data_IF_319639499817
#
_entry.id   IF_319639499817
#
_cell.length_a   1.000
_cell.length_b   1.000
_cell.length_c   1.000
_cell.angle_alpha   90.00
_cell.angle_beta   90.00
_cell.angle_gamma   90.00
#
_symmetry.space_group_name_H-M   'P 1'
#
loop_
_entity.id
_entity.type
_entity.pdbx_description
1 polymer ?
#
# COMPACT_ATOMS: atom_id res chain seq x y z
N UNK A 1 -7.61 72.87 -40.96
CA UNK A 1 -7.36 72.10 -39.69
C UNK A 1 -8.39 70.28 -39.97
N UNK A 2 -7.15 69.60 -40.15
CA UNK A 2 -7.10 68.36 -40.01
C UNK A 2 -7.30 67.64 -38.43
N UNK A 3 -8.62 67.25 -37.81
CA UNK A 3 -8.27 66.51 -36.28
C UNK A 3 -8.08 65.32 -36.40
N UNK A 4 -7.34 64.43 -35.95
CA UNK A 4 -6.82 63.49 -35.65
C UNK A 4 -7.34 63.21 -34.64
N UNK A 5 -8.00 61.58 -34.57
CA UNK A 5 -8.45 61.13 -33.23
C UNK A 5 -7.36 59.79 -32.77
N UNK A 6 -6.90 59.65 -32.01
CA UNK A 6 -6.24 58.39 -31.98
C UNK A 6 -7.57 57.44 -31.28
N UNK A 7 -7.16 56.02 -32.07
CA UNK A 7 -7.51 55.10 -31.57
C UNK A 7 -6.68 54.45 -30.32
N UNK A 8 -7.41 54.33 -29.68
CA UNK A 8 -6.96 53.67 -27.99
C UNK A 8 -7.30 52.04 -28.75
N UNK A 9 -6.70 50.62 -28.91
CA UNK A 9 -6.77 49.33 -29.18
C UNK A 9 -6.43 48.78 -27.41
N UNK A 10 -7.67 48.69 -26.75
CA UNK A 10 -7.66 47.62 -25.67
C UNK A 10 -7.82 46.77 -25.55
N UNK A 11 -6.30 45.42 -25.62
CA UNK A 11 -6.12 44.34 -25.43
C UNK A 11 -6.70 43.86 -24.65
N UNK A 12 -8.06 43.49 -24.43
CA UNK A 12 -9.07 42.40 -23.60
C UNK A 12 -7.93 41.38 -23.17
N UNK A 13 -7.04 40.91 -22.40
CA UNK A 13 -6.46 39.60 -21.97
C UNK A 13 -7.39 38.44 -22.00
N UNK A 14 -8.37 37.88 -21.85
CA UNK A 14 -8.88 36.62 -21.94
C UNK A 14 -8.16 35.91 -21.00
N UNK A 15 -8.21 36.46 -19.32
CA UNK A 15 -7.95 35.02 -18.53
C UNK A 15 -9.12 33.66 -18.71
N UNK A 16 -8.47 32.68 -19.82
CA UNK A 16 -9.08 31.50 -19.61
C UNK A 16 -8.41 30.71 -18.52
N UNK A 17 -9.86 30.72 -17.18
CA UNK A 17 -8.88 29.87 -16.16
C UNK A 17 -8.93 28.56 -16.94
N UNK A 18 -7.83 28.02 -17.08
CA UNK A 18 -7.78 26.33 -17.44
C UNK A 18 -7.90 25.61 -16.20
N UNK A 19 -9.45 25.29 -15.89
CA UNK A 19 -9.97 24.30 -14.82
C UNK A 19 -9.51 22.99 -15.44
N UNK A 20 -8.89 22.34 -14.78
CA UNK A 20 -8.49 21.21 -15.30
C UNK A 20 -9.90 20.46 -14.83
N UNK A 21 -10.37 19.75 -15.82
CA UNK A 21 -11.46 18.67 -15.68
C UNK A 21 -10.61 17.30 -15.02
N UNK A 22 -10.79 17.30 -14.02
CA UNK A 22 -10.50 16.16 -13.79
C UNK A 22 -12.39 15.68 -14.26
N UNK A 23 -11.68 14.19 -15.08
CA UNK A 23 -12.69 13.65 -15.44
C UNK A 23 -13.41 12.78 -14.59
N UNK A 24 -14.59 12.97 -13.96
CA UNK A 24 -14.89 11.91 -12.35
C UNK A 24 -15.91 10.97 -13.66
N UNK A 25 -14.96 10.52 -13.44
CA UNK A 25 -15.69 8.60 -14.05
C UNK A 25 -17.12 9.11 -13.68
N UNK A 26 -18.03 9.44 -15.27
CA UNK A 26 -19.57 9.31 -14.35
C UNK A 26 -20.08 7.68 -13.66
N UNK A 27 -20.38 8.29 -12.49
CA UNK A 27 -21.03 6.96 -11.25
C UNK A 27 -22.00 6.05 -12.23
N UNK A 28 -21.05 5.00 -12.81
CA UNK A 28 -21.46 3.71 -12.85
C UNK A 28 -22.23 3.07 -11.59
N UNK A 29 -23.58 3.56 -11.46
CA UNK A 29 -24.76 2.97 -10.37
C UNK A 29 -24.26 1.24 -10.42
N UNK A 30 -23.55 0.54 -9.26
CA UNK A 30 -23.11 -0.48 -9.24
C UNK A 30 -24.21 -0.69 -8.40
N UNK A 31 -24.95 -1.99 -8.36
CA UNK A 31 -25.92 -2.34 -7.63
C UNK A 31 -25.53 -2.88 -6.25
N UNK A 32 -25.89 -2.07 -5.27
CA UNK A 32 -25.29 -3.22 -4.23
C UNK A 32 -25.68 -4.34 -4.09
N UNK A 33 -24.69 -5.49 -3.60
CA UNK A 33 -25.27 -6.70 -3.05
C UNK A 33 -25.93 -6.77 -2.24
N UNK A 34 -26.93 -7.85 -2.51
CA UNK A 34 -28.14 -8.26 -1.20
C UNK A 34 -27.64 -9.21 -0.22
N UNK A 35 -26.46 -9.85 0.18
CA UNK A 35 -25.90 -10.63 0.57
C UNK A 35 -24.43 -10.44 0.88
N UNK A 36 -23.91 -10.43 2.46
CA UNK A 36 -22.60 -10.52 2.86
C UNK A 36 -21.66 -12.05 2.25
N UNK A 37 -20.75 -12.00 1.90
CA UNK A 37 -20.13 -13.73 1.34
C UNK A 37 -19.89 -14.01 2.87
N UNK A 38 -19.77 -13.10 3.83
CA UNK A 38 -19.92 -13.57 5.51
C UNK A 38 -20.70 -14.49 6.03
N UNK A 39 -22.37 -14.04 5.25
CA UNK A 39 -23.76 -14.53 5.16
C UNK A 39 -23.45 -16.20 5.85
N UNK A 40 -22.88 -17.27 5.68
CA UNK A 40 -23.01 -18.26 5.55
C UNK A 40 -20.92 -19.03 5.66
N UNK A 41 -20.99 -20.08 5.82
CA UNK A 41 -19.73 -20.78 5.70
C UNK A 41 -18.75 -20.36 7.33
N UNK A 42 -17.96 -21.27 7.40
CA UNK A 42 -16.98 -21.12 8.46
C UNK A 42 -15.43 -19.80 8.24
N UNK A 43 -15.21 -18.61 8.95
CA UNK A 43 -14.67 -17.94 8.90
C UNK A 43 -13.48 -17.52 9.67
N UNK A 44 -12.12 -17.86 8.54
CA UNK A 44 -11.27 -17.11 9.64
C UNK A 44 -10.44 -16.05 9.53
N UNK A 45 -10.67 -14.87 10.34
CA UNK A 45 -9.91 -13.25 10.49
C UNK A 45 -8.26 -13.44 10.30
N UNK A 46 -7.16 -13.17 9.40
CA UNK A 46 -6.02 -12.92 9.38
C UNK A 46 -5.52 -11.74 8.83
N UNK A 47 -4.31 -11.56 9.86
CA UNK A 47 -3.71 -9.56 9.75
C UNK A 47 -2.29 -10.16 8.83
N UNK A 48 -1.88 -9.26 8.10
CA UNK A 48 -0.76 -8.60 7.51
C UNK A 48 -0.57 -7.33 7.64
N UNK A 49 0.63 -7.28 8.38
CA UNK A 49 1.36 -5.86 8.33
C UNK A 49 1.79 -5.11 7.52
N UNK A 50 2.73 -5.93 6.41
CA UNK A 50 3.65 -5.19 5.25
C UNK A 50 3.02 -6.19 3.83
N UNK A 51 3.77 -5.57 2.91
CA UNK A 51 3.22 -5.97 1.48
C UNK A 51 4.09 -7.20 1.22
N UNK A 52 3.15 -8.58 0.75
CA UNK A 52 4.21 -9.88 0.67
C UNK A 52 3.27 -10.84 0.71
N UNK A 53 4.25 -11.83 -0.25
CA UNK A 53 3.24 -13.20 -0.26
C UNK A 53 3.59 -14.17 1.02
N UNK A 54 2.31 -13.74 1.34
CA UNK A 54 1.83 -15.31 2.68
C UNK A 54 1.75 -16.87 2.47
N UNK A 55 2.09 -17.41 3.45
CA UNK A 55 2.19 -19.16 3.26
C UNK A 55 1.21 -19.74 4.45
N UNK A 56 0.29 -20.37 4.01
CA UNK A 56 -0.18 -20.92 5.11
C UNK A 56 -0.30 -22.31 4.73
N UNK A 57 0.07 -23.11 5.77
CA UNK A 57 1.06 -24.61 6.42
C UNK A 57 -0.60 -25.32 6.61
N UNK A 58 -0.18 -26.79 6.62
CA UNK A 58 -0.99 -27.25 7.35
C UNK A 58 -1.00 -27.49 8.97
N UNK A 59 0.60 -26.88 9.03
CA UNK A 59 0.28 -26.90 10.75
C UNK A 59 -0.48 -25.65 11.40
N UNK A 60 -0.54 -24.12 10.29
CA UNK A 60 -0.54 -23.19 10.43
C UNK A 60 -2.32 -23.41 10.89
N UNK A 61 -3.31 -23.72 9.62
CA UNK A 61 -4.45 -24.54 9.77
C UNK A 61 -4.63 -25.21 11.54
N UNK A 62 -3.96 -26.21 11.45
CA UNK A 62 -3.79 -26.84 12.70
C UNK A 62 -3.70 -26.02 13.88
N UNK A 63 -2.90 -25.12 14.11
CA UNK A 63 -3.00 -23.84 15.36
C UNK A 63 -4.54 -23.17 14.71
N UNK A 64 -5.20 -22.51 13.94
CA UNK A 64 -6.28 -21.76 13.42
C UNK A 64 -7.34 -22.39 14.41
N UNK A 65 -7.12 -24.19 14.74
CA UNK A 65 -8.56 -24.84 15.67
C UNK A 65 -8.66 -25.56 13.78
N UNK A 66 -8.38 -25.91 13.32
CA UNK A 66 -9.05 -26.49 11.59
C UNK A 66 -8.48 -27.80 12.21
N UNK A 67 -9.11 -29.06 11.37
CA UNK A 67 -8.60 -30.15 10.91
C UNK A 67 -8.33 -29.99 9.28
N UNK A 68 -7.22 -29.90 8.97
CA UNK A 68 -6.90 -30.06 7.36
C UNK A 68 -7.11 -31.12 6.98
N UNK A 69 -7.11 -32.11 7.10
CA UNK A 69 -7.43 -33.52 6.51
C UNK A 69 -8.79 -33.61 6.30
N UNK A 70 -9.85 -32.70 6.68
CA UNK A 70 -11.15 -33.22 6.47
C UNK A 70 -11.45 -31.48 5.47
N UNK A 71 -10.33 -30.82 5.11
CA UNK A 71 -10.29 -29.58 3.87
C UNK A 71 -10.01 -30.09 3.13
N UNK A 72 -10.93 -29.68 1.54
CA UNK A 72 -10.79 -29.75 0.43
C UNK A 72 -9.77 -29.02 0.20
N UNK A 73 -8.96 -28.55 -0.64
CA UNK A 73 -7.62 -27.36 -0.80
C UNK A 73 -8.66 -27.12 -1.83
N UNK A 74 -9.39 -27.67 -3.19
CA UNK A 74 -9.71 -26.49 -4.16
C UNK A 74 -11.00 -25.40 -2.88
N UNK A 75 -11.67 -26.00 -2.40
CA UNK A 75 -12.40 -24.89 -1.64
C UNK A 75 -11.84 -23.77 -1.14
N UNK A 76 -10.24 -24.00 -0.93
CA UNK A 76 -9.92 -22.93 0.22
C UNK A 76 -9.97 -21.60 -0.80
N UNK A 77 -10.36 -20.02 0.15
CA UNK A 77 -10.76 -19.00 -0.42
C UNK A 77 -10.29 -17.80 0.31
N UNK A 78 -9.79 -17.23 0.08
CA UNK A 78 -9.23 -15.78 0.58
C UNK A 78 -9.92 -14.99 0.43
N UNK A 79 -10.61 -14.10 1.22
CA UNK A 79 -11.25 -12.68 0.59
C UNK A 79 -10.48 -11.45 1.33
N UNK A 80 -10.72 -10.13 1.04
CA UNK A 80 -9.96 -9.30 1.74
C UNK A 80 -9.86 -7.81 0.63
N UNK A 81 -10.03 -6.66 0.84
CA UNK A 81 -10.26 -5.74 -0.14
C UNK A 81 -9.00 -4.64 -0.15
N UNK A 82 -7.67 -5.36 0.38
CA UNK A 82 -6.44 -4.17 -0.18
C UNK A 82 -6.47 -4.13 1.24
N UNK A 83 -4.82 -2.90 1.79
CA UNK A 83 -4.63 -2.45 2.82
C UNK A 83 -4.99 -0.59 2.50
N UNK A 84 -5.65 -0.10 1.41
CA UNK A 84 -5.60 0.99 1.28
C UNK A 84 -6.75 2.12 2.56
N UNK A 85 -6.97 3.18 2.79
CA UNK A 85 -8.07 3.65 3.44
C UNK A 85 -9.05 3.70 2.19
N UNK A 86 -9.77 3.57 3.11
CA UNK A 86 -11.22 3.92 2.22
C UNK A 86 -10.91 5.40 1.57
N UNK A 87 -11.74 5.60 0.39
CA UNK A 87 -11.58 7.00 -0.31
C UNK A 87 -12.36 8.15 0.54
N UNK A 88 -11.85 9.51 0.73
CA UNK A 88 -12.60 10.36 1.34
C UNK A 88 -14.04 10.56 1.08
N UNK A 89 -14.17 10.81 -0.42
CA UNK A 89 -15.28 11.02 -1.21
C UNK A 89 -16.07 9.96 -1.61
N UNK A 90 -17.63 9.76 -1.07
CA UNK A 90 -18.39 8.74 -1.70
C UNK A 90 -18.57 8.36 -2.65
N UNK A 91 -18.32 9.86 -3.71
CA UNK A 91 -18.42 9.31 -5.35
C UNK A 91 -17.33 8.43 -5.61
N UNK A 92 -16.33 8.17 -4.76
CA UNK A 92 -15.46 7.01 -5.34
C UNK A 92 -15.53 5.36 -5.30
N UNK A 93 -15.50 5.03 -6.38
CA UNK A 93 -15.61 3.30 -6.15
C UNK A 93 -14.99 2.50 -5.08
N UNK A 94 -15.71 1.74 -4.15
CA UNK A 94 -14.98 1.18 -3.30
C UNK A 94 -15.56 -0.21 -2.78
N UNK A 95 -14.98 -1.11 -3.31
CA UNK A 95 -16.01 -2.53 -2.89
C UNK A 95 -16.85 -2.33 -1.90
N UNK A 96 -18.09 -3.04 -2.33
CA UNK A 96 -19.57 -3.08 -1.18
C UNK A 96 -19.53 -4.25 0.01
N UNK A 97 -18.41 -5.13 -1.03
CA UNK A 97 -18.02 -6.63 -0.01
C UNK A 97 -16.60 -7.20 0.16
N UNK A 98 -16.49 -7.94 0.60
CA UNK A 98 -14.96 -8.87 0.88
C UNK A 98 -14.93 -9.18 -0.90
N UNK A 99 -14.15 -8.83 -1.28
CA UNK A 99 -13.75 -9.28 -2.76
C UNK A 99 -12.45 -10.95 -2.88
N UNK A 100 -12.72 -11.46 -3.73
CA UNK A 100 -12.21 -12.97 -3.44
C UNK A 100 -10.82 -12.31 -4.45
N UNK A 101 -10.04 -12.82 -3.67
CA UNK A 101 -8.37 -13.02 -4.20
C UNK A 101 -7.83 -14.23 -4.42
N UNK A 102 -7.39 -14.45 -5.75
CA UNK A 102 -6.54 -15.49 -6.51
C UNK A 102 -5.20 -15.85 -5.26
N UNK A 103 -5.07 -17.05 -5.14
CA UNK A 103 -4.70 -17.97 -4.04
C UNK A 103 -3.91 -19.19 -5.24
N UNK A 104 -2.65 -19.46 -4.87
CA UNK A 104 -1.96 -20.76 -5.32
C UNK A 104 -2.17 -21.91 -3.84
N UNK A 105 -2.27 -23.24 -4.22
CA UNK A 105 -2.77 -24.41 -3.60
C UNK A 105 -1.45 -24.76 -3.99
N UNK A 106 -0.58 -25.51 -3.31
CA UNK A 106 0.19 -26.47 -3.94
C UNK A 106 -0.46 -27.69 -3.35
N UNK A 107 -0.39 -28.71 -4.29
CA UNK A 107 -0.84 -30.19 -3.80
C UNK A 107 -2.39 -30.52 -3.79
N UNK A 108 -3.52 -29.39 -4.30
CA UNK A 108 -4.65 -29.38 -4.56
C UNK A 108 -5.32 -30.76 -5.74
N UNK A 109 -4.53 -31.46 -6.47
CA UNK A 109 -4.88 -32.46 -7.31
C UNK A 109 -5.30 -33.55 -6.65
N UNK A 110 -4.90 -34.26 -5.33
CA UNK A 110 -5.72 -35.21 -5.46
C UNK A 110 -6.89 -34.81 -3.94
N UNK A 111 -7.33 -33.73 -3.71
CA UNK A 111 -8.66 -33.06 -2.72
C UNK A 111 -8.22 -33.35 -1.39
N UNK A 112 -7.28 -33.46 -1.10
CA UNK A 112 -6.85 -33.93 0.37
C UNK A 112 -5.96 -32.92 0.96
N UNK A 113 -5.93 -32.09 1.84
CA UNK A 113 -4.91 -31.13 2.45
C UNK A 113 -3.65 -32.21 3.03
N UNK A 114 -2.69 -32.12 2.73
CA UNK A 114 -1.78 -33.12 3.20
C UNK A 114 -0.73 -32.20 4.02
N UNK A 115 0.30 -33.41 4.44
CA UNK A 115 1.01 -32.21 5.73
C UNK A 115 2.31 -31.31 4.54
N UNK A 116 2.50 -31.33 3.49
CA UNK A 116 3.60 -30.71 2.34
C UNK A 116 2.70 -29.90 1.71
N UNK A 117 1.59 -29.54 1.89
CA UNK A 117 0.73 -28.46 0.90
C UNK A 117 0.37 -27.18 1.30
N UNK A 118 0.62 -26.19 1.17
CA UNK A 118 0.40 -25.02 1.52
C UNK A 118 -0.47 -24.08 0.53
N UNK A 119 -0.82 -23.25 0.81
CA UNK A 119 -1.36 -22.00 0.47
C UNK A 119 -0.65 -20.81 0.46
N UNK A 120 -0.15 -20.11 -1.07
CA UNK A 120 0.41 -19.02 -1.22
C UNK A 120 -0.83 -17.82 -1.36
N UNK A 121 -0.71 -16.60 -1.00
CA UNK A 121 -2.16 -15.38 -1.62
C UNK A 121 -0.97 -14.38 -0.89
N UNK A 122 -0.86 -12.95 -1.96
CA UNK A 122 -0.48 -11.62 -2.09
C UNK A 122 -1.30 -11.26 -0.75
N UNK A 123 -0.28 -10.86 0.19
CA UNK A 123 -1.07 -9.66 1.30
C UNK A 123 -0.57 -8.35 0.86
N UNK A 124 -1.54 -7.30 1.11
CA UNK A 124 -0.97 -5.43 0.73
C UNK A 124 -1.00 -5.28 1.80
N UNK A 125 0.24 -4.46 1.74
CA UNK A 125 0.44 -3.12 2.88
C UNK A 125 -0.90 -2.62 3.19
N UNK A 126 -0.71 -2.29 4.57
CA UNK A 126 -1.80 -1.06 4.93
C UNK A 126 -1.62 0.30 4.55
N UNK A 127 -0.08 0.64 3.88
CA UNK A 127 0.34 2.04 3.15
C UNK A 127 0.56 1.48 2.04
N UNK A 128 0.23 2.33 1.34
CA UNK A 128 0.25 2.49 -0.46
C UNK A 128 1.73 2.99 -0.81
N UNK A 129 1.75 2.31 -2.25
CA UNK A 129 2.96 3.17 -2.73
C UNK A 129 2.13 3.79 -3.96
N UNK A 130 2.96 5.19 -4.75
CA UNK A 130 2.26 5.39 -5.69
C UNK A 130 3.19 5.96 -6.61
N UNK A 131 3.09 5.84 -8.22
CA UNK A 131 4.74 6.57 -8.99
C UNK A 131 3.78 7.49 -9.75
N UNK A 132 4.49 9.08 -9.17
CA UNK A 132 4.46 10.46 -9.66
C UNK A 132 5.11 10.28 -11.13
N UNK A 133 4.51 10.57 -12.34
CA UNK A 133 4.84 10.20 -13.41
C UNK A 133 5.45 11.23 -14.21
N UNK A 134 5.33 12.40 -13.36
CA UNK A 134 6.19 13.94 -13.48
C UNK A 134 7.80 13.55 -13.08
N UNK A 135 7.50 13.00 -11.65
CA UNK A 135 8.95 13.35 -11.27
C UNK A 135 9.69 11.70 -10.77
N UNK A 136 8.67 10.68 -11.91
CA UNK A 136 9.75 9.55 -12.16
C UNK A 136 10.40 9.02 -10.76
N UNK A 137 9.21 9.36 -9.98
CA UNK A 137 9.45 8.65 -8.64
C UNK A 137 8.05 8.01 -7.77
N UNK A 138 8.59 7.07 -6.84
CA UNK A 138 7.72 6.71 -6.28
C UNK A 138 7.14 7.60 -4.87
N UNK A 139 6.09 7.18 -4.33
CA UNK A 139 5.47 8.21 -3.00
C UNK A 139 4.84 7.27 -2.24
N UNK A 140 5.15 7.09 -0.77
CA UNK A 140 4.00 6.77 0.20
C UNK A 140 3.38 7.49 0.10
N UNK A 141 1.71 6.60 0.95
CA UNK A 141 1.07 7.23 1.94
C UNK A 141 0.41 6.35 2.68
N UNK A 142 0.75 6.66 3.82
CA UNK A 142 0.70 5.51 5.17
C UNK A 142 -0.90 5.79 5.57
N UNK A 143 -1.33 4.49 6.10
CA UNK A 143 -2.64 4.27 6.44
C UNK A 143 -2.46 4.95 7.66
N UNK A 144 -3.32 6.13 8.07
CA UNK A 144 -3.88 7.01 9.35
C UNK A 144 -4.43 6.17 10.27
N UNK A 145 -5.27 5.06 9.81
CA UNK A 145 -6.28 4.18 10.70
C UNK A 145 -5.75 3.03 11.40
N UNK A 146 -5.04 2.27 10.35
CA UNK A 146 -4.40 0.48 10.57
C UNK A 146 -2.89 0.37 10.34
N UNK A 147 -2.27 -0.19 11.21
CA UNK A 147 -1.12 -0.59 10.87
C UNK A 147 -1.20 -1.93 10.32
N UNK A 148 -2.44 -2.54 10.21
CA UNK A 148 -2.55 -4.01 9.51
C UNK A 148 -3.55 -4.20 8.41
N UNK A 149 -3.50 -4.84 7.56
CA UNK A 149 -4.41 -5.87 6.30
C UNK A 149 -5.24 -6.75 6.65
N UNK A 150 -6.49 -6.91 6.75
CA UNK A 150 -7.07 -8.34 7.20
C UNK A 150 -7.41 -8.71 6.03
N UNK A 151 -7.36 -10.28 5.95
CA UNK A 151 -7.79 -11.45 4.87
C UNK A 151 -8.91 -12.32 5.59
N UNK A 152 -9.81 -12.64 5.34
CA UNK A 152 -10.67 -13.88 5.53
C UNK A 152 -10.44 -15.46 4.85
N UNK A 153 -10.27 -15.89 5.27
CA UNK A 153 -10.39 -17.20 5.00
C UNK A 153 -11.25 -18.25 4.91
N UNK A 154 -12.10 -19.03 4.29
CA UNK A 154 -13.07 -19.65 4.07
C UNK A 154 -12.32 -21.27 3.50
N UNK A 155 -13.24 -22.60 3.81
CA UNK A 155 -12.73 -23.76 3.10
C UNK A 155 -14.13 -24.60 2.84
N UNK A 156 -15.59 -23.91 3.00
CA UNK A 156 -16.88 -25.23 3.01
C UNK A 156 -18.08 -24.09 2.70
N UNK A 157 -17.46 -23.10 1.22
CA UNK A 157 -17.89 -21.70 1.06
C UNK A 157 -17.96 -22.39 -0.71
N UNK A 158 -17.45 -23.61 -1.22
CA UNK A 158 -17.55 -23.98 -2.88
C UNK A 158 -15.90 -23.69 -3.04
N UNK A 159 -15.47 -24.20 -4.53
CA UNK A 159 -13.92 -23.59 -5.10
C UNK A 159 -14.20 -22.39 -4.86
N UNK A 160 -12.60 -22.23 -4.88
CA UNK A 160 -12.20 -20.93 -4.54
C UNK A 160 -11.17 -20.76 -5.96
N UNK A 161 -10.93 -19.51 -6.68
CA UNK A 161 -10.29 -18.22 -7.26
C UNK A 161 -9.01 -18.94 -6.87
N UNK A 162 -8.08 -19.22 -8.50
CA UNK A 162 -6.76 -19.25 -8.44
C UNK A 162 -6.04 -18.73 -9.17
N UNK A 163 -4.63 -18.74 -8.97
CA UNK A 163 -3.94 -17.98 -9.52
C UNK A 163 -3.83 -18.91 -11.20
N UNK A 164 -3.98 -18.07 -12.21
CA UNK A 164 -4.29 -18.26 -13.25
C UNK A 164 -2.48 -18.16 -14.15
N UNK A 165 -2.27 -19.00 -14.99
CA UNK A 165 -0.82 -18.84 -15.73
C UNK A 165 -0.92 -17.94 -16.67
N UNK A 166 -0.03 -17.44 -17.19
CA UNK A 166 0.35 -16.08 -18.18
C UNK A 166 1.56 -16.31 -19.05
N UNK A 167 1.40 -16.62 -20.25
CA UNK A 167 2.37 -16.73 -21.20
C UNK A 167 3.48 -16.10 -21.27
N UNK A 168 4.41 -15.78 -21.20
CA UNK A 168 6.06 -15.20 -21.78
C UNK A 168 5.46 -14.86 -23.00
N UNK A 169 5.68 -13.26 -23.79
CA UNK A 169 5.46 -12.73 -24.82
C UNK A 169 6.68 -14.04 -26.14
N UNK A 170 6.16 -14.22 -26.84
CA UNK A 170 6.81 -14.78 -27.92
C UNK A 170 7.30 -13.79 -29.24
N UNK A 171 7.70 -12.66 -28.86
CA UNK A 171 7.56 -11.46 -29.60
C UNK A 171 9.12 -11.10 -29.39
N UNK A 172 10.20 -10.49 -29.65
CA UNK A 172 11.22 -9.64 -29.62
C UNK A 172 11.36 -9.03 -28.35
N UNK A 173 12.07 -8.73 -27.26
CA UNK A 173 12.13 -7.56 -26.53
C UNK A 173 12.84 -6.38 -27.40
N UNK A 174 11.89 -5.05 -26.84
CA UNK A 174 12.01 -4.23 -26.94
C UNK A 174 13.43 -3.54 -26.52
N UNK A 175 13.40 -3.87 -25.35
CA UNK A 175 14.35 -3.66 -24.19
C UNK A 175 14.43 -4.94 -23.42
N UNK A 176 15.70 -5.26 -22.50
CA UNK A 176 16.00 -6.76 -21.29
C UNK A 176 16.39 -5.47 -20.11
N UNK A 177 15.64 -5.62 -18.87
CA UNK A 177 15.99 -5.57 -17.81
C UNK A 177 16.91 -6.50 -17.05
N UNK A 178 17.81 -5.99 -16.05
CA UNK A 178 18.59 -6.70 -14.98
C UNK A 178 17.86 -6.25 -13.56
N UNK A 179 17.76 -4.93 -13.69
CA UNK A 179 17.83 -3.78 -12.81
C UNK A 179 16.45 -3.67 -12.45
N UNK A 180 15.63 -2.93 -11.49
CA UNK A 180 14.26 -2.53 -11.03
C UNK A 180 14.43 -1.26 -10.19
N UNK A 181 13.15 -0.52 -9.54
CA UNK A 181 13.59 0.33 -8.91
C UNK A 181 12.84 -0.17 -8.05
N UNK A 182 13.13 0.55 -7.06
CA UNK A 182 12.73 0.03 -5.44
C UNK A 182 12.19 1.25 -4.39
N UNK A 183 11.92 1.41 -3.22
CA UNK A 183 11.90 2.15 -2.35
C UNK A 183 11.30 1.85 -0.40
N UNK A 184 11.84 2.40 0.03
CA UNK A 184 11.43 2.18 1.05
C UNK A 184 11.19 3.64 2.04
N UNK A 185 10.74 3.18 3.15
CA UNK A 185 10.25 4.70 3.96
C UNK A 185 10.56 4.52 5.42
N UNK A 186 10.26 5.87 6.00
CA UNK A 186 10.45 5.56 7.74
C UNK A 186 9.83 6.68 8.01
N UNK A 187 8.52 6.53 8.61
CA UNK A 187 7.55 7.18 9.34
C UNK A 187 6.97 6.87 10.40
N UNK A 188 7.33 7.21 11.67
CA UNK A 188 6.72 7.18 12.69
C UNK A 188 5.23 7.89 13.01
N UNK A 189 4.09 7.76 13.97
CA UNK A 189 2.96 8.29 14.46
C UNK A 189 3.63 8.71 15.91
N UNK A 190 4.18 9.39 16.52
CA UNK A 190 4.55 9.56 17.99
C UNK A 190 3.89 10.78 18.56
N UNK A 191 3.93 11.78 17.91
CA UNK A 191 3.19 12.89 18.49
C UNK A 191 2.26 13.41 17.63
N UNK A 192 0.75 13.74 17.78
CA UNK A 192 0.14 14.71 17.78
C UNK A 192 0.18 16.20 18.35
N UNK A 193 0.92 16.91 17.40
CA UNK A 193 1.70 18.46 17.95
C UNK A 193 0.42 19.45 18.41
N UNK A 194 -0.97 19.07 17.84
CA UNK A 194 -1.85 20.34 18.07
C UNK A 194 -3.31 19.13 18.68
N UNK A 195 -2.89 18.11 19.23
CA UNK A 195 -4.14 17.37 19.49
C UNK A 195 -5.37 17.05 18.50
N UNK A 196 -4.84 17.64 17.49
CA UNK A 196 -6.17 17.24 17.12
C UNK A 196 -5.76 17.35 15.34
N UNK A 197 -7.02 16.73 14.21
CA UNK A 197 -6.25 16.39 13.25
C UNK A 197 -5.70 14.91 12.95
N UNK A 198 -5.59 14.83 11.49
CA UNK A 198 -4.94 13.81 10.96
C UNK A 198 -3.28 13.76 10.99
N UNK A 199 -2.63 14.74 11.37
CA UNK A 199 -1.14 15.36 11.05
C UNK A 199 -0.63 14.65 12.00
N UNK A 200 0.73 13.83 12.11
CA UNK A 200 1.45 12.94 13.31
C UNK A 200 2.97 13.04 12.97
N UNK A 201 3.54 13.64 13.29
CA UNK A 201 4.78 13.15 13.44
C UNK A 201 5.72 12.18 14.52
N UNK A 202 6.73 12.09 14.01
CA UNK A 202 8.03 10.89 14.44
C UNK A 202 8.63 11.38 15.24
N UNK A 203 9.99 11.46 15.32
CA UNK A 203 11.11 11.72 16.02
C UNK A 203 11.46 13.15 16.38
N UNK A 204 11.38 13.53 17.83
CA UNK A 204 11.36 14.74 18.46
C UNK A 204 12.83 15.03 18.13
N UNK A 205 13.15 16.21 18.04
CA UNK A 205 14.68 16.71 17.75
C UNK A 205 14.79 17.75 19.02
N UNK A 206 15.98 17.60 20.08
CA UNK A 206 15.80 18.62 21.30
C UNK A 206 17.57 18.90 21.38
N UNK A 207 18.05 20.09 21.63
CA UNK A 207 19.50 20.17 21.41
C UNK A 207 20.66 19.19 21.14
N UNK A 208 20.45 19.34 19.55
CA UNK A 208 21.14 18.79 18.51
C UNK A 208 21.62 17.52 18.67
N UNK A 209 20.73 16.38 19.30
CA UNK A 209 20.91 15.20 19.43
C UNK A 209 20.90 14.64 18.06
N UNK A 210 22.18 13.86 17.62
CA UNK A 210 21.73 13.11 16.12
C UNK A 210 21.20 11.84 16.74
N UNK A 211 20.12 11.72 15.02
CA UNK A 211 19.69 10.06 15.26
C UNK A 211 20.07 9.90 13.66
N UNK A 212 19.97 7.86 13.62
CA UNK A 212 20.30 7.45 12.66
C UNK A 212 18.99 6.39 12.26
N UNK A 213 18.85 6.86 11.09
CA UNK A 213 17.61 5.65 10.14
C UNK A 213 18.48 5.11 9.36
N UNK A 214 18.14 3.48 9.45
CA UNK A 214 19.15 2.54 8.62
C UNK A 214 18.02 2.20 7.59
N UNK A 215 18.53 2.62 6.38
CA UNK A 215 18.23 1.77 5.29
C UNK A 215 18.84 0.80 4.45
N UNK A 216 17.96 -0.16 3.78
CA UNK A 216 18.51 -1.55 3.27
C UNK A 216 18.02 -1.53 1.85
N UNK A 217 19.02 -2.07 0.68
CA UNK A 217 18.75 -1.88 -0.46
C UNK A 217 19.90 -2.97 -1.04
N UNK A 218 19.49 -4.36 -0.15
CA UNK A 218 20.45 -5.63 -1.24
C UNK A 218 20.30 -5.40 -2.80
N UNK A 219 21.55 -5.63 -2.92
CA UNK A 219 22.10 -5.47 -4.61
C UNK A 219 21.68 -4.30 -5.16
N UNK A 220 22.05 -3.40 -4.57
CA UNK A 220 21.46 -1.62 -5.35
C UNK A 220 22.80 -1.63 -6.33
N UNK A 221 22.35 -1.30 -7.16
CA UNK A 221 23.05 -0.81 -8.40
C UNK A 221 24.07 0.28 -8.26
N UNK A 222 25.48 -0.17 -8.17
CA UNK A 222 26.45 0.89 -7.98
C UNK A 222 26.41 1.78 -8.67
N UNK A 223 26.72 3.01 -8.34
CA UNK A 223 27.22 4.62 -8.66
C UNK A 223 25.84 4.77 -9.29
N UNK A 224 24.32 4.13 -9.03
CA UNK A 224 23.37 4.78 -9.45
C UNK A 224 22.44 5.76 -8.36
N UNK A 225 21.62 6.63 -9.30
CA UNK A 225 21.15 7.73 -8.28
C UNK A 225 19.84 7.15 -7.22
N UNK A 226 20.49 7.52 -5.72
CA UNK A 226 19.36 7.52 -4.83
C UNK A 226 18.98 8.68 -4.42
N UNK A 227 17.50 8.62 -4.77
CA UNK A 227 16.76 10.13 -4.48
C UNK A 227 16.41 9.83 -2.71
N UNK A 228 15.99 11.22 -2.13
CA UNK A 228 16.11 11.26 -1.05
C UNK A 228 14.72 12.14 -0.61
N UNK A 229 14.00 11.84 -0.04
CA UNK A 229 12.54 12.67 -0.10
C UNK A 229 12.72 13.09 1.82
N UNK A 230 11.98 14.24 2.36
CA UNK A 230 11.81 14.29 3.95
C UNK A 230 11.16 15.42 3.92
N UNK A 231 10.34 15.21 4.84
CA UNK A 231 9.70 16.44 5.07
C UNK A 231 9.41 16.55 7.21
N UNK A 232 9.94 17.21 7.54
CA UNK A 232 10.53 18.26 8.66
C UNK A 232 9.75 19.07 9.09
N UNK A 233 9.20 19.21 10.35
CA UNK A 233 8.47 20.26 10.86
C UNK A 233 10.02 21.16 12.59
N UNK A 234 9.15 21.89 12.34
CA UNK A 234 10.24 22.49 13.69
C UNK A 234 9.17 23.97 14.41
N UNK A 235 9.29 24.30 15.49
CA UNK A 235 8.84 25.29 16.25
C UNK A 235 9.82 26.16 16.81
N UNK A 236 9.85 26.95 15.94
CA UNK A 236 11.11 28.24 16.48
C UNK A 236 10.23 29.84 15.97
N UNK A 237 11.15 30.64 16.71
CA UNK A 237 10.47 32.59 15.97
C UNK A 237 11.76 32.51 15.15
N UNK A 238 12.76 31.90 14.89
CA UNK A 238 14.06 31.77 13.93
C UNK A 238 14.03 31.00 12.81
N UNK A 239 14.77 31.03 11.63
CA UNK A 239 14.89 29.88 11.07
C UNK A 239 15.84 28.58 11.44
N UNK A 240 15.12 27.46 11.19
CA UNK A 240 15.77 26.06 11.73
C UNK A 240 16.12 25.23 10.81
N UNK A 241 17.61 25.14 10.98
CA UNK A 241 18.37 24.23 10.32
C UNK A 241 18.14 22.97 10.79
N UNK A 242 18.07 21.78 9.58
CA UNK A 242 18.44 20.62 9.79
C UNK A 242 19.69 20.11 9.31
N UNK A 243 20.70 18.85 9.49
CA UNK A 243 21.71 18.68 9.03
C UNK A 243 21.12 16.89 8.33
N UNK A 244 20.99 16.51 7.29
CA UNK A 244 21.05 15.55 6.62
C UNK A 244 22.12 15.25 5.94
N UNK A 245 22.59 14.02 6.92
CA UNK A 245 24.16 13.68 6.50
C UNK A 245 23.87 11.90 5.57
N UNK A 246 24.66 11.52 4.39
CA UNK A 246 23.90 10.43 3.68
C UNK A 246 25.22 9.95 2.70
N UNK A 247 25.73 9.20 2.60
CA UNK A 247 26.82 8.36 1.86
C UNK A 247 27.88 9.60 1.68
N UNK A 248 28.66 10.04 2.74
CA UNK A 248 29.36 11.27 2.74
C UNK A 248 29.27 12.24 2.42
N UNK A 249 28.13 12.85 2.06
CA UNK A 249 27.40 14.02 1.67
C UNK A 249 26.45 14.50 3.01
N UNK A 250 26.61 16.02 2.99
CA UNK A 250 25.65 16.95 4.04
C UNK A 250 24.85 17.86 3.25
N UNK A 251 23.66 17.26 4.06
CA UNK A 251 22.15 18.22 2.95
C UNK A 251 21.56 19.12 4.14
N UNK A 252 21.85 20.23 4.04
CA UNK A 252 20.70 21.46 5.14
C UNK A 252 19.70 21.24 4.23
N UNK A 253 18.25 21.17 5.23
CA UNK A 253 16.98 21.34 5.27
C UNK A 253 16.53 22.90 6.08
N UNK A 254 16.25 24.03 5.56
CA UNK A 254 16.03 24.58 6.07
C UNK A 254 14.22 25.22 6.27
N UNK A 255 13.55 25.26 7.65
CA UNK A 255 12.22 25.36 7.84
C UNK A 255 12.44 26.40 8.61
N UNK A 256 11.26 27.34 7.90
CA UNK A 256 10.91 28.99 7.74
C UNK A 256 10.46 29.18 9.43
N UNK A 257 10.72 30.30 10.05
CA UNK A 257 10.28 30.59 11.40
C UNK A 257 8.87 30.52 11.68
N UNK A 258 8.19 30.44 12.64
CA UNK A 258 7.22 31.21 13.17
C UNK A 258 6.87 32.59 13.25
N UNK A 259 5.97 33.20 12.63
CA UNK A 259 5.88 34.39 12.61
C UNK A 259 5.49 34.96 14.40
N UNK A 260 5.80 36.01 14.35
CA UNK A 260 6.17 36.82 15.71
C UNK A 260 4.92 37.02 15.89
N UNK A 261 4.39 36.67 17.41
CA UNK A 261 3.06 37.09 18.04
C UNK A 261 2.11 35.91 17.70
N UNK A 262 0.55 35.56 18.05
CA UNK A 262 -0.38 34.29 18.11
C UNK A 262 -0.57 34.32 16.73
N UNK A 263 -0.21 33.39 15.92
CA UNK A 263 -0.27 33.26 14.68
C UNK A 263 -1.40 32.16 14.50
N UNK A 264 -1.90 31.13 15.30
CA UNK A 264 -2.67 30.38 15.12
C UNK A 264 -1.89 28.57 14.62
N UNK A 265 -0.55 28.95 13.93
CA UNK A 265 -0.01 27.96 13.57
C UNK A 265 1.04 27.72 15.11
N UNK A 266 1.04 26.08 14.92
CA UNK A 266 1.75 25.12 16.22
C UNK A 266 3.27 25.39 16.00
N UNK A 267 3.89 24.78 14.54
CA UNK A 267 5.29 24.30 13.68
C UNK A 267 4.93 24.73 12.58
N UNK A 268 6.15 24.97 11.53
CA UNK A 268 6.17 25.11 10.27
C UNK A 268 6.89 23.88 9.97
N UNK A 269 6.76 23.45 8.21
CA UNK A 269 7.17 22.27 7.35
C UNK A 269 8.02 22.76 6.77
N UNK A 270 8.71 21.88 6.32
CA UNK A 270 10.03 21.86 5.36
C UNK A 270 9.82 20.20 4.35
N UNK A 271 9.81 20.29 3.18
CA UNK A 271 9.95 19.13 2.61
C UNK A 271 10.98 19.46 1.20
N UNK A 272 11.88 18.63 1.49
CA UNK A 272 13.55 18.96 0.57
C UNK A 272 13.03 17.10 0.01
N UNK A 273 13.82 17.45 -1.22
CA UNK A 273 14.05 16.22 -2.05
C UNK A 273 15.66 16.52 -2.88
N UNK A 274 16.50 15.55 -2.29
CA UNK A 274 18.10 15.57 -2.93
C UNK A 274 18.58 13.99 -3.48
N UNK A 275 19.59 14.32 -4.25
CA UNK A 275 19.68 13.11 -4.83
C UNK A 275 21.31 12.55 -4.09
N UNK A 276 21.97 11.53 -3.98
CA UNK A 276 23.41 10.87 -3.73
C UNK A 276 23.72 10.23 -4.44
N UNK A 277 24.83 9.62 -4.50
CA UNK A 277 25.19 8.51 -5.51
C UNK A 277 25.71 7.47 -4.00
N UNK A 278 25.25 6.27 -4.41
CA UNK A 278 26.43 4.71 -3.48
C UNK A 278 25.86 3.40 -3.97
N UNK A 279 27.28 3.07 -3.38
CA UNK A 279 27.07 1.34 -3.41
C UNK A 279 26.83 0.14 -2.75
N UNK A 280 26.47 0.93 -1.53
CA UNK A 280 26.71 0.38 -0.13
C UNK A 280 25.06 0.40 -0.15
N UNK A 281 25.03 -1.35 0.25
CA UNK A 281 23.58 -2.04 -0.03
C UNK A 281 22.66 -1.07 1.83
N UNK A 282 23.47 -1.10 2.70
CA UNK A 282 22.91 -0.11 4.04
C UNK A 282 23.35 1.40 3.73
N UNK A 283 22.15 1.80 4.10
CA UNK A 283 22.31 3.69 3.83
C UNK A 283 21.73 4.12 5.17
N UNK A 284 22.77 4.51 6.22
CA UNK A 284 22.26 5.45 7.49
C UNK A 284 22.15 6.36 6.60
N UNK A 285 21.45 7.11 7.32
CA UNK A 285 20.97 8.26 7.58
C UNK A 285 20.81 9.34 8.64
N UNK A 286 21.85 10.05 8.84
CA UNK A 286 22.52 10.89 10.03
C UNK A 286 20.72 12.00 9.88
N UNK A 287 20.35 12.61 10.52
CA UNK A 287 19.47 13.67 11.02
C UNK A 287 19.88 14.10 12.08
N UNK A 288 20.02 15.27 12.12
CA UNK A 288 20.67 16.52 13.45
C UNK A 288 20.01 17.89 13.40
N UNK A 289 19.61 18.01 14.17
CA UNK A 289 18.95 19.48 14.41
C UNK A 289 20.06 20.83 14.68
N UNK A 290 20.46 21.31 13.70
CA UNK A 290 21.55 22.55 13.63
C UNK A 290 21.42 23.45 14.42
N UNK A 291 20.10 24.23 14.76
CA UNK A 291 19.42 25.43 15.03
C UNK A 291 18.90 24.93 16.79
N UNK A 292 19.91 25.23 17.88
CA UNK A 292 19.80 24.94 19.39
C UNK A 292 18.57 25.12 20.01
N UNK A 293 18.16 26.26 19.66
CA UNK A 293 16.92 26.94 20.44
C UNK A 293 15.60 26.55 19.74
N UNK A 294 15.96 25.49 19.28
CA UNK A 294 14.25 25.29 18.00
C UNK A 294 13.98 23.77 18.51
N UNK A 295 13.03 23.34 18.60
CA UNK A 295 12.21 22.40 18.51
C UNK A 295 11.78 21.32 17.17
N UNK A 296 12.67 20.10 16.80
CA UNK A 296 12.27 19.70 15.55
C UNK A 296 11.42 18.52 15.72
N UNK A 297 10.72 18.06 14.36
CA UNK A 297 10.26 16.72 14.01
C UNK A 297 10.54 16.24 12.85
N UNK A 298 10.65 14.71 12.65
CA UNK A 298 10.91 14.39 11.54
C UNK A 298 9.54 14.29 11.39
N UNK A 299 8.77 13.98 10.25
CA UNK A 299 7.95 13.35 9.76
C UNK A 299 7.46 11.99 9.13
N UNK A 300 8.45 12.03 7.91
CA UNK A 300 8.97 10.87 6.79
C UNK A 300 10.69 11.06 6.47
N UNK A 301 11.26 10.09 5.99
CA UNK A 301 12.09 10.37 5.15
C UNK A 301 11.63 8.72 4.09
N UNK A 302 11.88 9.14 2.99
CA UNK A 302 11.43 8.26 1.59
C UNK A 302 12.72 8.31 0.66
N UNK A 303 13.03 6.80 -0.33
CA UNK A 303 14.12 6.67 -0.71
C UNK A 303 13.70 6.05 -1.66
N UNK A 304 14.10 6.16 -3.19
CA UNK A 304 13.90 5.43 -4.11
C UNK A 304 14.96 5.11 -4.52
N UNK A 305 15.27 4.09 -4.85
CA UNK A 305 16.68 3.15 -5.35
C UNK A 305 16.53 2.22 -6.89
N UNK A 306 17.53 1.99 -7.25
CA UNK A 306 18.32 1.01 -8.25
C UNK A 306 18.24 0.30 -7.79
N UNK A 307 17.92 -1.19 -8.23
CA UNK A 307 18.97 -2.60 -7.38
C UNK A 307 19.04 -3.63 -8.75
N UNK A 308 19.51 -4.42 -8.91
CA UNK A 308 19.99 -5.56 -9.78
C UNK A 308 18.51 -6.34 -9.43
N UNK A 309 18.13 -7.06 -10.62
CA UNK A 309 17.54 -8.30 -10.51
C UNK A 309 18.10 -9.22 -10.00
N UNK A 310 18.49 -9.60 -8.77
CA UNK A 310 19.77 -11.04 -8.17
C UNK A 310 18.70 -11.44 -6.82
N UNK A 311 18.25 -12.12 -6.99
CA UNK A 311 18.23 -13.27 -5.61
C UNK A 311 18.83 -13.33 -4.43
N UNK A 312 18.33 -12.53 -3.07
CA UNK A 312 19.46 -12.86 -2.33
C UNK A 312 18.96 -13.21 -0.94
N UNK A 313 18.02 -13.78 -0.92
CA UNK A 313 17.23 -14.69 0.01
C UNK A 313 15.83 -14.30 0.68
N UNK A 314 15.71 -13.30 -0.11
CA UNK A 314 13.89 -12.62 -0.15
C UNK A 314 12.61 -12.80 -1.28
N UNK A 315 11.97 -12.78 -1.10
CA UNK A 315 10.76 -12.07 -2.02
C UNK A 315 11.42 -11.02 -2.25
N UNK A 316 11.30 -10.71 -4.10
CA UNK A 316 11.51 -9.25 -4.30
C UNK A 316 10.71 -9.02 -5.29
N UNK A 317 9.69 -7.68 -4.57
CA UNK A 317 8.91 -7.08 -5.59
C UNK A 317 9.66 -6.04 -6.25
N UNK A 318 9.42 -6.56 -7.45
CA UNK A 318 10.24 -5.54 -8.55
C UNK A 318 9.25 -5.26 -9.86
N UNK A 319 9.48 -3.71 -10.04
CA UNK A 319 8.97 -3.18 -11.14
C UNK A 319 10.03 -2.05 -12.12
N UNK A 320 9.47 -2.07 -13.46
CA UNK A 320 10.67 -0.94 -14.10
C UNK A 320 9.39 0.39 -14.51
N UNK A 321 9.86 1.35 -14.23
CA UNK A 321 9.60 2.55 -14.51
C UNK A 321 9.90 3.53 -16.28
N UNK A 322 10.61 2.30 -16.47
CA UNK A 322 11.19 2.57 -17.93
C UNK A 322 10.37 1.99 -18.88
N UNK A 323 10.05 2.43 -20.12
CA UNK A 323 9.67 1.53 -21.23
C UNK A 323 8.37 1.09 -20.99
N UNK A 324 6.99 2.04 -20.80
CA UNK A 324 5.90 2.02 -20.14
C UNK A 324 5.06 2.16 -21.35
N UNK A 325 5.77 2.68 -22.24
CA UNK A 325 4.79 2.79 -23.99
C UNK A 325 3.75 2.53 -24.66
N UNK A 326 3.22 2.26 -25.45
CA UNK A 326 2.66 1.27 -25.91
C UNK A 326 3.61 0.15 -26.92
N UNK A 327 3.21 -0.67 -27.50
CA UNK A 327 3.69 -1.58 -27.94
C UNK A 327 5.12 -2.14 -27.95
N UNK A 328 5.76 -1.76 -26.55
CA UNK A 328 6.92 -2.38 -26.03
C UNK A 328 6.42 -3.56 -25.45
N UNK A 329 7.68 -4.67 -25.86
CA UNK A 329 8.07 -5.32 -25.05
C UNK A 329 9.10 -6.09 -23.81
N UNK A 330 8.96 -6.00 -22.69
CA UNK A 330 10.18 -5.85 -22.39
C UNK A 330 10.89 -7.38 -21.03
N UNK A 331 12.07 -7.94 -21.43
CA UNK A 331 12.38 -8.93 -21.09
C UNK A 331 12.69 -8.65 -19.75
N UNK A 332 12.55 -9.05 -18.79
CA UNK A 332 13.25 -9.16 -17.48
C UNK A 332 14.47 -10.33 -17.30
N UNK A 333 15.21 -10.23 -16.84
CA UNK A 333 16.24 -11.82 -16.24
C UNK A 333 16.72 -11.31 -15.09
N UNK A 334 16.37 -12.18 -14.20
CA UNK A 334 16.71 -12.22 -12.73
C UNK A 334 17.75 -13.32 -12.21
N UNK A 335 18.89 -13.17 -11.90
CA UNK A 335 20.03 -14.24 -11.61
C UNK A 335 19.50 -14.31 -9.85
N UNK A 336 20.55 -15.46 -9.77
CA UNK A 336 20.19 -16.12 -8.37
C UNK A 336 19.17 -17.36 -8.00
N UNK A 337 18.49 -17.34 -9.56
CA UNK A 337 16.81 -18.08 -9.49
C UNK A 337 17.08 -19.75 -9.53
N UNK A 338 15.94 -20.46 -8.79
CA UNK A 338 15.85 -21.73 -8.64
C UNK A 338 14.54 -22.26 -9.76
N UNK A 339 14.52 -23.47 -9.78
CA UNK A 339 13.41 -23.89 -10.38
C UNK A 339 12.14 -23.77 -9.75
N UNK A 340 12.40 -23.76 -8.25
CA UNK A 340 11.39 -23.79 -7.34
C UNK A 340 10.73 -22.20 -7.14
N UNK A 341 11.16 -21.43 -7.56
CA UNK A 341 10.67 -19.80 -7.71
C UNK A 341 9.48 -19.60 -8.62
N UNK A 342 8.51 -18.72 -8.14
CA UNK A 342 7.74 -18.23 -9.10
C UNK A 342 8.03 -16.93 -9.16
N UNK A 343 7.25 -16.11 -10.42
CA UNK A 343 7.01 -15.37 -10.55
C UNK A 343 5.55 -14.68 -10.77
N UNK A 344 5.05 -13.97 -9.97
CA UNK A 344 3.63 -13.43 -10.02
C UNK A 344 3.26 -12.05 -10.46
N UNK A 345 2.89 -11.50 -11.27
CA UNK A 345 2.06 -10.13 -11.77
C UNK A 345 1.49 -9.81 -11.09
N UNK A 346 1.39 -8.87 -10.26
CA UNK A 346 0.79 -8.23 -9.46
C UNK A 346 0.18 -6.52 -9.52
N UNK A 347 0.19 -6.62 -11.19
CA UNK A 347 -0.24 -5.18 -11.53
C UNK A 347 -1.84 -5.00 -11.45
N UNK A 348 -2.55 -6.08 -11.30
CA UNK A 348 -3.67 -5.96 -10.83
C UNK A 348 -3.94 -6.98 -9.48
N UNK A 349 -3.90 -6.45 -8.49
CA UNK A 349 -3.89 -7.22 -6.76
C UNK A 349 -4.84 -8.22 -6.67
N UNK A 350 -6.25 -8.14 -7.52
CA UNK A 350 -7.33 -8.95 -7.52
C UNK A 350 -7.48 -9.98 -8.53
N UNK A 351 -6.70 -9.60 -9.24
CA UNK A 351 -6.23 -10.51 -10.75
C UNK A 351 -4.74 -11.23 -11.15
N UNK A 352 -4.47 -11.77 -10.46
CA UNK A 352 -2.78 -12.15 -10.29
C UNK A 352 -2.90 -13.64 -10.84
N UNK A 353 -1.68 -12.92 -11.72
CA UNK A 353 -1.26 -13.86 -12.82
C UNK A 353 -0.03 -14.75 -12.24
N UNK A 354 0.09 -15.91 -12.35
CA UNK A 354 1.51 -16.63 -12.53
C UNK A 354 2.34 -16.59 -13.82
N UNK A 355 3.57 -15.78 -13.86
CA UNK A 355 4.02 -15.67 -15.29
C UNK A 355 4.96 -16.93 -15.64
N UNK A 356 4.74 -17.35 -16.87
CA UNK A 356 5.73 -18.12 -17.48
C UNK A 356 7.23 -17.51 -17.42
N UNK A 357 7.87 -18.45 -17.52
CA UNK A 357 9.54 -18.23 -17.33
C UNK A 357 10.43 -19.12 -17.53
N UNK A 358 11.65 -18.85 -18.62
CA UNK A 358 12.70 -19.91 -19.11
C UNK A 358 13.41 -19.71 -18.12
N UNK A 359 14.24 -21.06 -17.14
CA UNK A 359 15.09 -21.00 -16.82
C UNK A 359 16.53 -21.85 -17.04
N UNK A 360 17.65 -21.00 -17.60
CA UNK A 360 19.05 -21.08 -17.69
C UNK A 360 19.70 -21.24 -17.41
N UNK A 361 20.43 -22.78 -16.47
CA UNK A 361 21.41 -22.50 -14.72
C UNK A 361 20.74 -21.92 -13.76
N UNK A 362 21.20 -20.80 -13.21
CA UNK A 362 20.34 -19.92 -12.23
C UNK A 362 19.92 -17.99 -12.94
N UNK A 363 19.77 -18.07 -13.87
CA UNK A 363 19.19 -17.16 -15.04
C UNK A 363 17.57 -17.55 -14.76
N UNK A 364 16.67 -16.38 -14.20
CA UNK A 364 15.16 -17.09 -14.84
C UNK A 364 14.98 -15.69 -15.67
N UNK A 365 14.19 -15.78 -17.01
CA UNK A 365 13.67 -14.86 -17.68
C UNK A 365 12.76 -15.12 -18.28
N UNK A 366 11.73 -13.54 -17.98
CA UNK A 366 10.05 -13.78 -18.82
C UNK A 366 10.35 -12.71 -19.76
N UNK A 367 9.97 -12.38 -21.00
CA UNK A 367 8.79 -11.28 -21.66
C UNK A 367 7.64 -10.84 -21.55
N UNK A 368 6.94 -9.78 -21.48
CA UNK A 368 5.78 -9.20 -21.39
C UNK A 368 5.61 -8.04 -22.07
N UNK A 369 4.39 -7.72 -22.44
CA UNK A 369 4.05 -6.46 -22.62
C UNK A 369 3.86 -5.33 -21.53
N UNK A 370 4.88 -3.97 -22.06
CA UNK A 370 4.93 -3.07 -20.98
C UNK A 370 4.34 -1.57 -21.53
N UNK A 371 3.03 -2.01 -21.72
CA UNK A 371 2.24 -0.85 -22.11
C UNK A 371 2.01 0.07 -21.02
N UNK A 372 2.21 0.04 -19.53
CA UNK A 372 1.70 0.31 -18.66
C UNK A 372 2.86 0.20 -17.65
N UNK A 373 2.89 0.66 -16.02
CA UNK A 373 3.58 -0.09 -14.84
C UNK A 373 3.31 -1.30 -14.66
N UNK A 374 3.93 -1.60 -14.72
CA UNK A 374 4.14 -3.29 -14.16
C UNK A 374 4.45 -4.01 -12.82
N UNK A 375 3.62 -4.60 -12.25
CA UNK A 375 4.62 -5.09 -10.63
C UNK A 375 4.49 -6.52 -10.82
N UNK A 376 5.35 -7.19 -10.35
CA UNK A 376 5.63 -8.45 -10.29
C UNK A 376 6.39 -8.61 -8.97
N UNK A 377 6.11 -9.87 -8.38
CA UNK A 377 7.48 -10.51 -7.55
C UNK A 377 7.66 -11.35 -7.44
N UNK A 378 9.13 -12.00 -7.42
CA UNK A 378 9.58 -13.32 -7.59
C UNK A 378 9.54 -13.88 -6.24
N UNK A 379 9.27 -15.01 -6.04
CA UNK A 379 8.79 -15.82 -4.75
C UNK A 379 9.63 -17.07 -4.34
N UNK A 380 10.20 -17.43 -3.49
CA UNK A 380 10.84 -18.70 -3.39
C UNK A 380 9.70 -18.66 -1.35
N UNK A 381 9.13 -20.04 -2.45
CA UNK A 381 8.30 -20.27 -0.86
C UNK A 381 8.67 -20.57 0.33
N UNK A 382 10.13 -20.87 0.25
CA UNK A 382 10.91 -20.92 1.53
C UNK A 382 11.04 -20.11 2.59
N UNK A 383 10.66 -19.00 2.36
CA UNK A 383 11.03 -17.65 2.79
C UNK A 383 9.67 -16.93 2.83
N UNK A 384 8.75 -17.16 2.22
CA UNK A 384 7.49 -16.63 2.83
C UNK A 384 6.99 -16.69 4.45
N UNK A 385 6.44 -15.74 4.54
CA UNK A 385 5.77 -15.19 5.74
C UNK A 385 4.69 -15.77 6.15
N UNK A 386 4.06 -16.08 7.63
CA UNK A 386 2.64 -16.60 8.05
C UNK A 386 1.91 -15.45 8.61
N UNK A 387 0.67 -15.40 7.85
CA UNK A 387 0.05 -14.36 8.22
C UNK A 387 -0.16 -14.78 9.53
N UNK A 388 -0.78 -13.70 10.55
CA UNK A 388 -1.35 -13.88 11.94
C UNK A 388 -2.51 -14.40 12.30
N UNK A 389 -2.78 -14.88 12.49
CA UNK A 389 -4.50 -15.35 13.29
C UNK A 389 -4.86 -14.54 14.19
N UNK A 390 -5.93 -13.67 13.85
CA UNK A 390 -6.55 -13.12 14.66
C UNK A 390 -8.06 -13.86 15.31
N UNK A 391 -9.04 -14.68 14.85
CA UNK A 391 -10.08 -14.99 15.27
C UNK A 391 -11.03 -15.76 14.13
N UNK A 392 -11.90 -16.81 14.85
CA UNK A 392 -12.94 -17.06 13.79
C UNK A 392 -14.55 -15.89 13.73
N UNK A 393 -14.37 -15.84 12.35
CA UNK A 393 -15.94 -14.68 12.56
C UNK A 393 -17.11 -15.57 12.71
N UNK A 394 -17.58 -15.02 13.46
CA UNK A 394 -19.31 -14.97 13.18
C UNK A 394 -19.79 -14.47 11.76
N UNK A 395 -20.64 -15.44 11.57
CA UNK A 395 -21.56 -15.20 10.27
C UNK A 395 -22.36 -14.02 10.58
N UNK A 396 -22.61 -13.12 9.73
CA UNK A 396 -23.14 -11.64 9.56
C UNK A 396 -23.89 -11.79 8.11
N UNK A 397 -25.20 -11.08 7.53
CA UNK A 397 -25.51 -10.24 6.80
C UNK A 397 -26.06 -9.06 6.79
N UNK A 398 -25.44 -7.69 7.09
CA UNK A 398 -25.89 -6.73 6.84
C UNK A 398 -26.52 -6.08 5.60
N UNK A 399 -25.79 -6.86 4.71
CA UNK A 399 -26.56 -6.13 3.06
C UNK A 399 -28.15 -6.96 3.18
N UNK A 400 -27.81 -8.06 3.93
CA UNK A 400 -29.52 -8.73 3.85
C UNK A 400 -30.63 -8.07 4.60
N UNK A 401 -30.32 -6.83 5.19
CA UNK A 401 -31.29 -6.00 6.25
C UNK A 401 -32.54 -5.45 5.38
N UNK A 402 -33.87 -5.60 5.69
CA UNK A 402 -34.92 -5.04 4.66
C UNK A 402 -35.62 -3.94 5.82
N UNK A 403 -35.87 -3.15 5.70
CA UNK A 403 -36.64 -1.51 5.98
C UNK A 403 -35.77 -1.18 7.49
N UNK A 404 -34.55 -0.83 7.14
CA UNK A 404 -34.06 -0.69 8.39
C UNK A 404 -33.77 1.05 8.79
N UNK A 405 -34.25 2.20 9.43
CA UNK A 405 -34.18 3.79 9.07
C UNK A 405 -33.27 3.96 10.12
N UNK A 406 -32.77 3.16 10.79
CA UNK A 406 -31.46 3.79 12.22
C UNK A 406 -30.81 2.43 11.72
N UNK A 407 -29.40 2.78 11.67
CA UNK A 407 -28.23 1.68 12.10
C UNK A 407 -27.64 2.46 13.50
N UNK A 408 -27.30 1.80 14.32
CA UNK A 408 -26.96 1.92 15.99
C UNK A 408 -25.45 1.34 15.66
N UNK A 409 -24.51 1.84 15.52
CA UNK A 409 -23.05 0.90 15.63
C UNK A 409 -22.49 1.60 17.05
N UNK A 410 -22.35 0.86 18.17
CA UNK A 410 -22.09 0.33 19.40
C UNK A 410 -20.53 -0.47 19.67
N UNK A 411 -20.18 -0.37 20.70
CA UNK A 411 -18.99 -0.89 21.56
C UNK A 411 -19.59 -2.13 21.68
N UNK A 412 -18.88 -3.42 21.49
CA UNK A 412 -20.07 -4.20 23.10
C UNK A 412 -20.32 -4.30 24.22
N UNK A 413 -19.21 -3.60 24.63
CA UNK A 413 -19.95 -3.20 25.99
C UNK A 413 -21.21 -2.14 26.12
N UNK A 414 -21.64 -1.83 25.18
CA UNK A 414 -22.52 -0.98 25.34
C UNK A 414 -24.19 -1.73 24.75
N UNK A 415 -23.85 -2.42 23.86
CA UNK A 415 -24.96 -3.82 23.12
C UNK A 415 -26.33 -3.29 23.71
N UNK A 416 -26.50 -3.56 25.08
CA UNK A 416 -27.65 -3.45 26.03
C UNK A 416 -28.41 -2.40 26.07
N UNK A 417 -27.71 -1.10 26.19
CA UNK A 417 -27.97 0.19 25.98
C UNK A 417 -28.42 0.51 24.86
N UNK A 418 -27.58 0.07 24.09
CA UNK A 418 -28.21 -0.10 22.12
C UNK A 418 -29.25 -0.43 21.88
N UNK A 419 -29.54 -1.39 22.14
CA UNK A 419 -30.83 -2.01 21.78
C UNK A 419 -31.86 -1.38 22.98
N UNK A 420 -31.79 -0.70 23.91
CA UNK A 420 -32.79 -0.25 24.07
C UNK A 420 -32.94 1.22 24.19
N UNK A 421 -32.00 1.59 23.38
CA UNK A 421 -32.63 3.14 22.63
C UNK A 421 -33.47 2.62 20.90
N UNK A 422 -33.08 1.09 20.47
CA UNK A 422 -33.60 0.82 19.55
C UNK A 422 -35.20 0.51 19.34
N UNK A 423 -35.20 -0.26 20.89
CA UNK A 423 -36.60 -0.28 21.39
C UNK A 423 -37.35 0.68 21.41
N UNK A 424 -36.80 2.11 22.10
CA UNK A 424 -37.48 3.75 22.13
C UNK A 424 -37.90 3.93 21.01
N UNK A 425 -37.04 4.26 19.81
CA UNK A 425 -37.18 4.45 18.40
C UNK A 425 -38.29 3.41 17.91
N UNK A 426 -38.47 1.98 18.23
CA UNK A 426 -39.62 1.63 17.35
C UNK A 426 -40.84 1.98 18.44
N UNK A 427 -40.89 2.17 19.31
CA UNK A 427 -42.04 2.40 20.47
C UNK A 427 -42.62 4.09 20.25
N UNK A 428 -41.60 4.95 19.92
CA UNK A 428 -41.98 6.10 20.10
C UNK A 428 -41.94 6.80 19.03
N UNK A 429 -41.16 6.41 17.85
CA UNK A 429 -41.23 6.65 16.39
C UNK A 429 -41.45 6.41 15.15
N UNK A 430 -41.64 4.86 15.48
CA UNK A 430 -42.09 3.63 15.03
C UNK A 430 -41.15 3.07 13.57
N UNK A 431 -39.99 3.47 14.33
CA UNK A 431 -38.40 3.52 13.26
C UNK A 431 -37.73 2.07 13.39
N UNK A 432 -37.81 1.26 12.83
CA UNK A 432 -36.89 0.20 12.61
C UNK A 432 -35.45 0.57 13.17
N UNK A 433 -34.69 -0.03 13.70
CA UNK A 433 -33.09 -0.09 14.29
C UNK A 433 -32.39 -1.42 14.73
N UNK A 434 -31.41 -1.44 13.63
CA UNK A 434 -30.25 -2.46 13.66
C UNK A 434 -29.62 -1.97 14.50
N UNK A 435 -29.04 -2.89 15.53
CA UNK A 435 -27.92 -2.35 16.33
C UNK A 435 -26.82 -3.68 15.88
N UNK A 436 -25.44 -2.94 15.78
CA UNK A 436 -24.23 -3.58 15.20
C UNK A 436 -23.33 -2.93 16.00
N UNK A 437 -21.97 -4.11 15.72
CA UNK A 437 -20.45 -3.94 16.45
C UNK A 437 -19.48 -3.49 15.19
N UNK A 438 -18.79 -2.75 15.61
CA UNK A 438 -17.28 -2.65 14.42
C UNK A 438 -16.84 -3.86 14.28
N UNK A 439 -16.73 -5.11 14.78
CA UNK A 439 -16.19 -6.01 15.15
C UNK A 439 -16.94 -6.83 14.28
#
# INVERSE_FOLDING_TARGET
MKYFLPVFLFYFFIFNPCFAQTNFEKNTYHPYVSNSVLKTGSWIKLRVSEEGIYKITYSDLTQYGLNPAFINPKNIRIFGNGGEMLPEYNALLNPDDLLENAVYVKGEEDGVFNSDDYILFYGQSPHKWYYDTIQKRFYHKKNYYSESTFYFLTYDNGEGKRIEAQASSGLPPTQVFTTFHDYAFHENDLYNLIKSGKEWVGEKFENSNPRIFPFLFPNIQPNSTLFIKTQLFAKSTIETEFLLQVAGETHPVNVDPLPDGFSGEYAKIAEDTFAVTTSNSTIPITLQLNTPSAIGWLNFIELNATRSLTFSGENIFFRNIQNTDSDNISQYIIQNASSSYQIWDLTNPFQIKKQETLLTGTEMSFSILTDTLKQFVLIDPSVCKAPAFVESVKNQNLHGLANTDIIIITHPNFINEANRLADLHLKYDQLNSVVTTPN
#
